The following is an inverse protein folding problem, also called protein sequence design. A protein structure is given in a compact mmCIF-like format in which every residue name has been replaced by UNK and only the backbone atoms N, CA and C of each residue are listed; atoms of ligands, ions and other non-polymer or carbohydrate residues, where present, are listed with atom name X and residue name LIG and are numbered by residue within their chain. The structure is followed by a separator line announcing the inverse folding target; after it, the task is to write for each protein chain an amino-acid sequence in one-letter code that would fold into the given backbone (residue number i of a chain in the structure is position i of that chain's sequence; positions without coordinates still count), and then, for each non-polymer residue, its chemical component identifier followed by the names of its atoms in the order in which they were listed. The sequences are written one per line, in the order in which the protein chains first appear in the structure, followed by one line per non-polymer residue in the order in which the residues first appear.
data_IF_717631444784
#
_entry.id   IF_717631444784
#
_cell.length_a   1.000
_cell.length_b   1.000
_cell.length_c   1.000
_cell.angle_alpha   90.00
_cell.angle_beta   90.00
_cell.angle_gamma   90.00
#
_symmetry.space_group_name_H-M   'P 1'
#
loop_
_entity.id
_entity.type
_entity.pdbx_description
1 polymer ?
#
# COMPACT_ATOMS: atom_id res chain seq x y z
N UNK A 1 -9.92 -3.03 -7.86
CA UNK A 1 -9.27 -3.15 -7.00
C UNK A 1 -7.82 -2.92 -7.48
N UNK A 2 -6.76 -2.53 -6.81
CA UNK A 2 -5.32 -2.41 -6.94
C UNK A 2 -4.69 -3.39 -6.10
N UNK A 3 -3.66 -4.14 -6.33
CA UNK A 3 -2.64 -4.96 -5.66
C UNK A 3 -1.63 -4.00 -5.50
N UNK A 4 -0.96 -3.60 -4.51
CA UNK A 4 -0.06 -3.00 -4.57
C UNK A 4 1.09 -3.36 -3.49
N UNK A 5 2.71 -3.40 -3.90
CA UNK A 5 3.53 -3.84 -3.11
C UNK A 5 3.85 -2.86 -2.26
N UNK A 6 3.84 -2.94 -1.04
CA UNK A 6 4.51 -1.76 -0.03
C UNK A 6 5.85 -2.33 0.51
N UNK A 7 6.87 -1.41 1.07
CA UNK A 7 8.17 -1.60 1.54
C UNK A 7 7.88 -0.94 2.92
N UNK A 8 8.64 -1.27 4.07
CA UNK A 8 9.12 -1.03 5.09
C UNK A 8 10.06 0.12 5.34
N UNK A 9 10.25 1.18 5.21
CA UNK A 9 11.24 2.12 5.15
C UNK A 9 11.97 1.87 6.62
N UNK A 10 11.39 1.36 7.69
CA UNK A 10 12.26 1.20 8.71
C UNK A 10 12.84 -0.56 8.90
N UNK A 11 11.80 -1.46 8.86
CA UNK A 11 12.76 -2.99 8.66
C UNK A 11 12.73 -3.30 7.41
N UNK A 12 12.16 -3.07 6.43
CA UNK A 12 12.66 -3.36 4.77
C UNK A 12 11.74 -4.41 4.49
N UNK A 13 10.89 -4.82 5.68
CA UNK A 13 9.82 -5.89 5.26
C UNK A 13 8.54 -5.52 4.25
N UNK A 14 8.69 -5.95 3.01
CA UNK A 14 7.84 -6.29 1.99
C UNK A 14 6.58 -6.90 1.83
N UNK A 15 5.27 -6.41 1.36
CA UNK A 15 3.81 -6.68 1.79
C UNK A 15 3.10 -6.16 1.05
N UNK A 16 1.93 -6.99 0.43
CA UNK A 16 0.99 -6.69 -1.10
C UNK A 16 -0.23 -6.28 0.01
N UNK A 17 -0.90 -5.49 -0.40
CA UNK A 17 -1.99 -4.40 -0.28
C UNK A 17 -3.03 -4.77 -0.98
N UNK A 18 -4.20 -4.83 -0.73
CA UNK A 18 -5.53 -4.15 -1.69
C UNK A 18 -5.99 -3.30 -1.56
N UNK A 19 -5.80 -2.01 -1.95
CA UNK A 19 -5.98 -0.88 -2.19
C UNK A 19 -7.73 -0.83 -3.74
N UNK A 20 -8.71 0.15 -3.41
CA UNK A 20 -9.65 0.19 -4.39
C UNK A 20 -8.68 1.17 -5.18
N UNK A 21 -9.17 0.63 -6.59
CA UNK A 21 -8.94 1.40 -7.55
C UNK A 21 -10.12 2.62 -7.73
N UNK A 22 -10.06 3.93 -7.05
CA UNK A 22 -10.63 5.13 -7.46
C UNK A 22 -10.28 5.35 -8.61
N UNK A 23 -11.16 5.88 -9.92
CA UNK A 23 -10.78 6.80 -10.93
C UNK A 23 -10.26 8.07 -10.91
N UNK A 24 -10.24 8.49 -9.43
CA UNK A 24 -9.50 9.62 -9.30
C UNK A 24 -8.34 10.16 -8.94
N UNK A 25 -7.67 10.63 -10.65
CA UNK A 25 -6.06 10.86 -10.03
C UNK A 25 -5.61 11.85 -8.58
N UNK A 26 -6.86 12.75 -8.25
CA UNK A 26 -6.25 13.56 -7.83
C UNK A 26 -6.89 13.10 -5.86
N UNK A 27 -7.83 12.40 -5.27
CA UNK A 27 -7.37 10.92 -4.17
C UNK A 27 -6.39 10.75 -4.21
N UNK A 28 -5.51 11.01 -3.07
CA UNK A 28 -4.01 10.33 -2.69
C UNK A 28 -5.04 9.21 -2.06
N UNK A 29 -4.13 7.67 -2.70
CA UNK A 29 -4.92 6.60 -1.74
C UNK A 29 -4.98 6.91 -0.95
N UNK A 30 -6.15 6.72 -0.35
CA UNK A 30 -6.82 6.84 0.87
C UNK A 30 -6.88 5.53 1.32
N UNK A 31 -5.54 4.68 2.23
CA UNK A 31 -5.99 3.56 2.85
C UNK A 31 -7.04 3.70 3.62
N UNK A 32 -8.24 3.35 3.49
CA UNK A 32 -9.15 2.84 4.65
C UNK A 32 -8.56 2.53 5.41
N UNK A 33 -8.36 2.95 6.56
CA UNK A 33 -7.15 3.02 7.71
C UNK A 33 -5.35 2.94 7.79
N UNK A 34 -4.86 3.70 8.84
CA UNK A 34 -3.48 3.50 8.65
C UNK A 34 -2.63 2.72 8.27
N UNK A 35 -2.13 2.69 6.89
CA UNK A 35 -1.47 1.03 6.88
C UNK A 35 0.05 0.78 6.91
N UNK A 36 0.13 0.06 8.43
CA UNK A 36 1.22 -0.17 9.36
C UNK A 36 2.05 -1.36 8.54
N UNK A 37 3.67 -1.54 8.89
CA UNK A 37 4.25 -2.59 9.13
C UNK A 37 4.11 -3.59 9.89
N UNK A 38 3.05 -4.82 9.52
CA UNK A 38 3.19 -6.12 10.53
C UNK A 38 4.21 -6.62 11.05
N UNK A 39 5.56 -6.19 11.26
CA UNK A 39 6.69 -6.24 11.96
C UNK A 39 7.09 -5.49 12.87
N UNK A 40 6.87 -4.53 12.35
CA UNK A 40 7.49 -3.08 13.56
C UNK A 40 6.37 -2.65 14.06
N UNK A 41 5.16 -2.04 13.27
CA UNK A 41 4.20 -1.41 13.06
C UNK A 41 4.27 0.07 12.85
N UNK A 42 5.35 0.15 11.85
CA UNK A 42 5.23 1.07 11.71
C UNK A 42 4.60 1.89 10.55
N UNK A 43 4.22 3.16 10.44
CA UNK A 43 3.44 3.75 9.39
C UNK A 43 4.30 3.89 7.87
N UNK A 44 5.91 4.44 8.22
CA UNK A 44 6.78 4.80 7.01
C UNK A 44 7.09 3.68 6.08
N UNK A 45 5.89 3.97 5.14
CA UNK A 45 5.72 2.98 3.90
C UNK A 45 5.93 3.61 2.32
N UNK A 46 6.92 2.51 1.76
CA UNK A 46 6.91 3.04 0.25
C UNK A 46 6.43 2.15 -0.56
N UNK A 47 5.64 2.92 -1.33
CA UNK A 47 5.08 1.93 -2.77
C UNK A 47 6.50 1.52 -3.56
N UNK A 48 6.61 0.00 -3.70
CA UNK A 48 7.25 0.01 -5.05
C UNK A 48 6.67 -0.07 -6.07
N UNK A 49 5.60 -0.88 -6.31
CA UNK A 49 5.28 -1.08 -7.64
C UNK A 49 3.36 -1.23 -7.76
N UNK A 50 2.78 -0.97 -8.19
CA UNK A 50 1.25 -2.32 -8.60
C UNK A 50 1.60 -3.24 -9.79
N UNK A 51 1.25 -4.51 -8.57
CA UNK A 51 1.00 -5.88 -8.81
C UNK A 51 -0.26 -6.04 -10.01
N UNK A 52 -1.34 -5.49 -9.85
CA UNK A 52 -2.34 -6.23 -10.81
C UNK A 52 -3.71 -5.30 -10.38
N UNK A 53 -4.44 -4.69 -11.76
CA UNK A 53 -5.93 -4.66 -10.98
C UNK A 53 -6.62 -6.07 -11.16
N UNK A 54 -7.38 -6.21 -10.22
CA UNK A 54 -8.26 -6.74 -9.66
C UNK A 54 -9.34 -6.89 -10.24
N UNK A 55 -9.90 -7.41 -11.19
CA UNK A 55 -11.22 -6.75 -12.27
C UNK A 55 -12.49 -7.34 -11.17
#
# INVERSE_FOLDING_TARGET
MLVKLLKCQICGHRFEIEVYDRRDPNEKDIPGYPICCERCNSGRLEEVRVIRRAG
#
